data_IF_035458384089
#
_entry.id   IF_035458384089
#
_cell.length_a   1.000
_cell.length_b   1.000
_cell.length_c   1.000
_cell.angle_alpha   90.00
_cell.angle_beta   90.00
_cell.angle_gamma   90.00
#
_symmetry.space_group_name_H-M   'P 1'
#
loop_
_entity.id
_entity.type
_entity.pdbx_description
1 polymer ?
#
# COMPACT_ATOMS: atom_id res chain seq x y z
N UNK A 1 5.74 -11.01 -26.31
CA UNK A 1 4.63 -11.36 -26.07
C UNK A 1 3.40 -10.76 -25.02
N UNK A 2 2.52 -9.76 -25.51
CA UNK A 2 1.79 -9.37 -24.52
C UNK A 2 0.58 -9.75 -24.78
N UNK A 3 -0.25 -10.75 -23.89
CA UNK A 3 -1.15 -11.17 -23.39
C UNK A 3 -1.92 -10.35 -22.88
N UNK A 4 -3.14 -9.71 -23.43
CA UNK A 4 -4.63 -8.84 -22.70
C UNK A 4 -5.60 -10.08 -22.48
N UNK A 5 -5.49 -9.67 -20.80
CA UNK A 5 -6.67 -10.58 -20.65
C UNK A 5 -7.72 -9.47 -20.26
N UNK A 6 -8.99 -10.01 -20.80
CA UNK A 6 -9.94 -8.99 -20.84
C UNK A 6 -11.26 -9.61 -19.83
N UNK A 7 -11.92 -8.87 -18.75
CA UNK A 7 -13.10 -9.36 -18.01
C UNK A 7 -13.91 -8.38 -18.61
N UNK A 8 -15.25 -8.61 -18.47
CA UNK A 8 -16.42 -8.18 -19.02
C UNK A 8 -16.98 -8.31 -17.51
N UNK A 9 -17.65 -7.15 -17.06
CA UNK A 9 -17.93 -7.28 -15.52
C UNK A 9 -19.51 -6.68 -15.59
N UNK A 10 -20.96 -7.36 -15.39
CA UNK A 10 -22.13 -6.94 -15.43
C UNK A 10 -21.99 -6.71 -13.60
N UNK A 11 -23.10 -5.91 -13.20
CA UNK A 11 -23.67 -5.55 -12.28
C UNK A 11 -25.02 -5.84 -11.92
N UNK A 12 -25.76 -6.16 -10.93
CA UNK A 12 -27.25 -6.13 -11.28
C UNK A 12 -27.90 -5.67 -9.35
N UNK A 13 -28.13 -4.58 -9.53
CA UNK A 13 -28.46 -3.87 -8.36
C UNK A 13 -30.21 -4.18 -8.00
N UNK A 14 -30.65 -4.97 -7.84
CA UNK A 14 -31.96 -5.67 -7.61
C UNK A 14 -32.04 -5.94 -6.09
N UNK A 15 -32.72 -6.09 -6.07
CA UNK A 15 -33.74 -6.69 -4.87
C UNK A 15 -34.17 -7.98 -4.59
N UNK A 16 -33.97 -8.89 -5.74
CA UNK A 16 -34.07 -9.60 -5.97
C UNK A 16 -32.84 -10.40 -6.36
N UNK A 17 -32.85 -11.95 -6.02
CA UNK A 17 -31.98 -12.86 -6.12
C UNK A 17 -31.62 -12.96 -7.49
N UNK A 18 -30.86 -12.51 -8.85
CA UNK A 18 -30.59 -13.06 -10.11
C UNK A 18 -31.06 -14.53 -10.26
N UNK A 19 -31.57 -14.78 -11.73
CA UNK A 19 -32.19 -15.75 -12.02
C UNK A 19 -30.97 -16.45 -12.81
N UNK A 20 -31.73 -17.87 -13.48
CA UNK A 20 -30.69 -18.46 -14.27
C UNK A 20 -31.11 -17.90 -15.62
N UNK A 21 -32.11 -17.40 -16.08
CA UNK A 21 -32.46 -16.70 -16.97
C UNK A 21 -31.21 -15.28 -17.19
N UNK A 22 -31.00 -14.70 -16.53
CA UNK A 22 -30.52 -13.30 -16.65
C UNK A 22 -28.73 -13.57 -16.65
N UNK A 23 -28.30 -14.86 -15.66
CA UNK A 23 -26.87 -15.12 -16.30
C UNK A 23 -26.60 -16.11 -17.34
N UNK A 24 -27.99 -16.56 -18.35
CA UNK A 24 -27.97 -17.03 -19.73
C UNK A 24 -27.95 -16.12 -20.77
N UNK A 25 -28.67 -14.71 -20.31
CA UNK A 25 -28.05 -13.62 -21.20
C UNK A 25 -26.85 -12.95 -21.11
N UNK A 26 -26.27 -12.75 -19.92
CA UNK A 26 -25.16 -12.13 -19.74
C UNK A 26 -23.52 -13.70 -20.98
N UNK A 27 -24.02 -14.94 -20.53
CA UNK A 27 -23.29 -15.84 -20.97
C UNK A 27 -23.45 -15.38 -22.57
N UNK A 28 -24.64 -15.10 -23.32
CA UNK A 28 -24.65 -15.27 -24.83
C UNK A 28 -24.06 -13.61 -25.46
N UNK A 29 -24.19 -12.82 -24.35
CA UNK A 29 -23.74 -11.56 -24.82
C UNK A 29 -21.58 -11.68 -24.90
N UNK A 30 -21.30 -12.77 -23.81
CA UNK A 30 -20.15 -12.93 -23.68
C UNK A 30 -19.76 -13.91 -25.31
N UNK A 31 -20.21 -14.81 -25.30
CA UNK A 31 -20.01 -15.70 -26.14
C UNK A 31 -20.06 -14.70 -27.70
N UNK A 32 -20.23 -13.68 -27.56
CA UNK A 32 -20.36 -12.54 -28.74
C UNK A 32 -19.19 -11.88 -29.23
N UNK A 33 -18.49 -11.78 -27.60
CA UNK A 33 -16.73 -11.30 -27.33
C UNK A 33 -15.99 -12.48 -27.53
N UNK A 34 -15.30 -12.55 -28.16
CA UNK A 34 -13.69 -13.81 -28.76
C UNK A 34 -13.15 -13.11 -27.11
N UNK A 35 -12.69 -13.83 -26.66
CA UNK A 35 -11.84 -14.43 -25.58
C UNK A 35 -11.95 -13.49 -24.17
N UNK A 36 -13.00 -13.32 -23.74
CA UNK A 36 -13.22 -12.48 -22.52
C UNK A 36 -14.03 -13.44 -21.43
N UNK A 37 -13.33 -13.41 -19.89
CA UNK A 37 -13.89 -13.58 -18.83
C UNK A 37 -15.09 -12.97 -18.23
N UNK A 38 -15.73 -13.42 -18.16
CA UNK A 38 -16.98 -12.71 -17.16
C UNK A 38 -17.20 -13.27 -16.05
N UNK A 39 -17.57 -11.80 -15.45
CA UNK A 39 -17.88 -11.40 -13.77
C UNK A 39 -19.18 -10.74 -13.81
N UNK A 40 -20.03 -11.59 -13.12
CA UNK A 40 -21.65 -10.90 -12.52
C UNK A 40 -21.31 -10.66 -11.15
N UNK A 41 -21.52 -9.44 -10.94
CA UNK A 41 -21.82 -9.15 -9.35
C UNK A 41 -23.85 -8.55 -8.64
N UNK A 42 -23.67 -8.87 -8.04
CA UNK A 42 -25.45 -9.16 -7.86
C UNK A 42 -25.63 -8.51 -5.78
N UNK A 43 -26.56 -7.47 -5.85
CA UNK A 43 -26.86 -6.91 -4.51
C UNK A 43 -27.45 -7.87 -3.79
N UNK A 44 -28.64 -9.06 -4.40
CA UNK A 44 -29.46 -9.78 -3.57
C UNK A 44 -28.81 -10.93 -3.68
N UNK A 45 -27.68 -11.59 -4.14
CA UNK A 45 -27.74 -12.47 -4.69
C UNK A 45 -27.77 -13.62 -5.45
N UNK A 46 -28.20 -14.72 -5.89
CA UNK A 46 -28.13 -15.45 -6.73
C UNK A 46 -28.93 -16.65 -6.55
N UNK A 47 -29.50 -16.94 -7.37
CA UNK A 47 -31.01 -18.63 -7.00
C UNK A 47 -29.69 -19.69 -7.24
N UNK A 48 -30.31 -20.71 -7.13
CA UNK A 48 -29.37 -21.98 -6.82
C UNK A 48 -28.70 -22.31 -8.50
N UNK A 49 -30.06 -22.13 -9.03
CA UNK A 49 -30.13 -22.70 -10.68
C UNK A 49 -29.25 -21.88 -11.44
N UNK A 50 -29.13 -20.59 -10.95
CA UNK A 50 -28.01 -19.55 -11.37
C UNK A 50 -26.77 -19.66 -10.73
N UNK A 51 -26.55 -20.20 -9.48
CA UNK A 51 -25.00 -20.36 -9.49
C UNK A 51 -24.74 -21.71 -10.25
N UNK A 52 -25.25 -22.94 -10.03
CA UNK A 52 -25.20 -24.16 -11.06
C UNK A 52 -24.53 -23.81 -12.43
N UNK A 53 -25.68 -22.70 -13.02
CA UNK A 53 -25.28 -22.59 -14.47
C UNK A 53 -24.42 -21.73 -14.75
N UNK A 54 -23.84 -20.66 -13.83
CA UNK A 54 -22.71 -19.39 -13.88
C UNK A 54 -21.32 -20.74 -14.18
N UNK A 55 -21.37 -21.34 -12.91
CA UNK A 55 -20.30 -22.23 -12.71
C UNK A 55 -20.24 -23.50 -13.73
N UNK A 56 -21.27 -23.52 -14.79
CA UNK A 56 -20.79 -24.62 -15.74
C UNK A 56 -20.49 -24.34 -17.11
N UNK A 57 -20.97 -22.52 -16.98
CA UNK A 57 -20.48 -21.37 -17.94
C UNK A 57 -18.91 -20.67 -17.64
N UNK A 58 -18.27 -21.23 -17.18
CA UNK A 58 -17.17 -19.96 -16.20
C UNK A 58 -17.56 -19.15 -16.10
N UNK A 59 -18.33 -18.12 -15.84
CA UNK A 59 -19.10 -17.12 -15.24
C UNK A 59 -18.33 -17.37 -13.38
N UNK A 60 -17.53 -16.25 -13.35
CA UNK A 60 -17.19 -15.94 -11.87
C UNK A 60 -18.68 -15.16 -11.24
N UNK A 61 -19.01 -15.44 -9.99
CA UNK A 61 -20.56 -14.76 -9.49
C UNK A 61 -19.59 -14.31 -8.05
N UNK A 62 -20.11 -12.71 -7.66
CA UNK A 62 -20.19 -12.04 -6.51
C UNK A 62 -20.68 -11.64 -6.34
N UNK A 63 -21.22 -11.00 -4.85
CA UNK A 63 -21.93 -10.64 -4.00
C UNK A 63 -21.58 -9.19 -3.91
N UNK A 64 -22.56 -8.40 -3.48
CA UNK A 64 -21.92 -6.75 -3.20
C UNK A 64 -21.13 -6.82 -1.78
N UNK A 65 -21.70 -7.71 -0.88
CA UNK A 65 -20.68 -8.08 0.33
C UNK A 65 -19.44 -8.75 0.20
N UNK A 66 -19.19 -9.29 -0.99
CA UNK A 66 -17.53 -9.89 -1.19
C UNK A 66 -17.09 -8.87 -1.88
N UNK A 67 -17.56 -7.59 -2.24
CA UNK A 67 -16.66 -6.73 -3.11
C UNK A 67 -15.67 -5.66 -1.82
N UNK A 68 -14.65 -5.23 -2.08
CA UNK A 68 -14.16 -4.44 -0.77
C UNK A 68 -14.52 -3.10 -1.14
N UNK A 69 -15.31 -2.46 0.35
CA UNK A 69 -15.82 -1.81 0.52
C UNK A 69 -14.64 -0.17 -0.68
N UNK A 70 -15.19 0.93 -1.03
CA UNK A 70 -14.51 2.37 -1.79
C UNK A 70 -13.48 2.10 -0.65
N UNK A 71 -13.58 2.69 0.74
CA UNK A 71 -12.64 2.79 1.30
C UNK A 71 -11.73 1.78 1.67
N UNK A 72 -11.74 0.73 0.97
CA UNK A 72 -10.77 -0.49 1.61
C UNK A 72 -10.17 -0.50 0.13
N UNK A 73 -10.53 -0.62 -1.16
CA UNK A 73 -9.87 0.24 -2.66
C UNK A 73 -9.09 1.14 -2.40
N UNK A 74 -9.70 2.66 -2.00
CA UNK A 74 -8.57 3.42 -1.65
C UNK A 74 -7.65 3.75 -0.64
N UNK A 75 -7.90 2.93 0.48
CA UNK A 75 -6.64 3.00 1.67
C UNK A 75 -5.60 1.94 0.73
N UNK A 76 -6.06 1.25 0.14
CA UNK A 76 -5.26 0.14 -0.62
C UNK A 76 -3.91 0.76 -1.54
N UNK A 77 -5.07 1.38 -2.72
CA UNK A 77 -4.62 2.31 -3.46
C UNK A 77 -2.72 3.61 -2.87
N UNK A 78 -3.95 4.18 -1.53
CA UNK A 78 -3.19 5.01 -0.96
C UNK A 78 -1.87 3.88 -0.40
N UNK A 79 -2.10 3.15 0.36
CA UNK A 79 -1.08 1.92 1.09
C UNK A 79 0.50 1.91 0.11
N UNK A 80 -0.18 1.30 -1.38
CA UNK A 80 0.59 1.49 -1.98
C UNK A 80 1.24 2.41 -2.96
N UNK A 81 0.59 3.86 -2.60
CA UNK A 81 1.35 4.79 -3.57
C UNK A 81 2.25 5.63 -2.39
N UNK A 82 1.90 5.52 -1.02
CA UNK A 82 2.68 5.94 -0.05
C UNK A 82 3.38 5.52 0.67
N UNK A 83 3.62 4.15 1.03
CA UNK A 83 4.02 3.38 1.68
C UNK A 83 5.41 2.33 0.85
N UNK A 84 6.56 2.32 1.58
CA UNK A 84 7.43 2.36 0.96
C UNK A 84 7.59 0.77 0.88
N UNK A 85 7.62 -0.33 -0.35
CA UNK A 85 8.09 -1.51 -0.24
C UNK A 85 8.91 -1.62 -0.40
N UNK A 86 9.91 -3.48 -0.51
CA UNK A 86 10.98 -3.93 -0.17
C UNK A 86 12.16 -3.29 -1.48
N UNK A 87 11.30 -3.39 -2.58
CA UNK A 87 12.02 -3.05 -3.66
C UNK A 87 12.14 -1.34 -3.79
N UNK A 88 11.44 -0.50 -2.88
CA UNK A 88 11.94 0.84 -3.20
C UNK A 88 13.19 1.21 -2.96
N UNK A 89 14.18 2.06 -3.92
CA UNK A 89 15.47 2.34 -3.49
C UNK A 89 15.36 3.94 -2.14
N UNK A 90 15.84 4.11 -1.60
CA UNK A 90 16.04 5.39 -1.27
C UNK A 90 16.53 6.24 -2.13
N UNK A 91 15.74 7.35 -2.13
CA UNK A 91 16.17 8.61 -3.34
C UNK A 91 15.30 9.84 -2.50
N UNK A 92 16.36 10.65 -1.53
CA UNK A 92 17.38 9.88 -1.07
C UNK A 92 17.71 9.24 0.06
N UNK A 93 16.65 8.76 0.66
CA UNK A 93 16.44 8.60 1.84
C UNK A 93 15.97 7.22 2.52
N UNK A 94 16.13 6.17 3.63
CA UNK A 94 16.11 5.25 4.19
C UNK A 94 15.07 5.55 5.16
N UNK A 95 14.12 4.90 5.47
CA UNK A 95 13.98 4.98 6.65
C UNK A 95 13.61 3.73 7.69
N UNK A 96 13.03 3.58 8.72
CA UNK A 96 12.68 2.37 9.39
C UNK A 96 11.10 2.39 9.99
N UNK A 97 10.22 1.01 8.79
CA UNK A 97 8.85 0.99 9.26
C UNK A 97 8.80 -0.58 9.61
N UNK A 98 7.69 -0.19 10.90
CA UNK A 98 6.84 -1.17 11.49
C UNK A 98 6.52 -2.46 10.46
N UNK A 99 6.48 -3.93 10.46
CA UNK A 99 6.02 -4.77 9.97
C UNK A 99 5.27 -5.67 10.81
N UNK A 100 4.55 -5.97 10.67
CA UNK A 100 2.97 -7.07 11.12
C UNK A 100 2.89 -8.32 10.17
N UNK A 101 3.39 -9.77 10.76
CA UNK A 101 2.79 -10.87 9.44
C UNK A 101 3.43 -10.77 7.98
N UNK A 102 4.87 -10.12 8.41
CA UNK A 102 5.68 -9.69 6.92
C UNK A 102 5.18 -8.57 6.20
N UNK A 103 3.98 -7.70 6.31
CA UNK A 103 4.16 -6.48 5.38
C UNK A 103 4.20 -5.46 6.47
N UNK A 104 4.22 -4.22 5.73
CA UNK A 104 4.27 -3.09 6.30
C UNK A 104 3.14 -2.39 7.19
N UNK A 105 2.88 -2.41 8.43
CA UNK A 105 1.65 -1.68 9.00
C UNK A 105 1.39 0.23 8.51
N UNK A 106 2.67 0.39 7.98
CA UNK A 106 2.43 2.20 8.07
C UNK A 106 2.39 3.12 8.88
N UNK A 107 2.78 2.40 9.99
CA UNK A 107 3.99 2.84 11.17
C UNK A 107 5.02 3.10 10.82
N UNK A 108 6.11 4.25 10.91
CA UNK A 108 7.34 4.74 11.01
C UNK A 108 7.96 4.68 12.01
N UNK A 109 9.12 4.04 12.31
CA UNK A 109 9.88 3.99 13.54
C UNK A 109 10.25 5.68 14.04
N UNK A 110 9.74 5.80 15.11
CA UNK A 110 10.13 7.49 15.83
C UNK A 110 10.36 7.61 16.62
N UNK A 111 11.44 8.39 17.51
CA UNK A 111 11.86 9.02 18.48
C UNK A 111 11.01 9.96 19.16
N UNK A 112 10.92 9.69 20.31
CA UNK A 112 10.35 10.55 21.19
C UNK A 112 11.22 11.72 21.52
N UNK A 113 11.40 13.66 21.63
CA UNK A 113 11.68 13.93 22.25
C UNK A 113 10.91 15.06 23.13
N UNK A 114 10.95 14.93 24.28
CA UNK A 114 9.89 15.81 25.39
C UNK A 114 8.44 15.82 24.64
N UNK A 115 8.19 16.60 23.73
CA UNK A 115 6.14 16.67 23.35
C UNK A 115 6.52 16.23 21.96
N UNK A 116 7.63 16.04 21.35
CA UNK A 116 7.83 16.00 19.90
C UNK A 116 8.03 14.73 19.36
N UNK A 117 7.52 14.07 18.02
CA UNK A 117 8.18 12.88 17.45
C UNK A 117 8.94 13.01 16.51
N UNK A 118 9.64 12.61 16.33
CA UNK A 118 10.58 12.72 15.24
C UNK A 118 11.00 11.22 14.66
N UNK A 119 10.56 11.67 13.00
CA UNK A 119 11.09 10.47 12.03
C UNK A 119 12.25 10.45 11.38
N UNK A 120 13.27 9.27 11.95
CA UNK A 120 14.35 9.08 11.49
C UNK A 120 14.53 8.78 9.77
N UNK A 121 15.45 9.41 9.37
CA UNK A 121 15.76 9.24 7.94
C UNK A 121 17.27 9.34 7.55
N UNK A 122 17.57 8.46 6.69
CA UNK A 122 19.30 7.81 6.67
C UNK A 122 19.51 8.23 5.30
N UNK A 123 20.87 8.87 4.90
CA UNK A 123 21.18 8.37 3.77
C UNK A 123 21.89 7.25 2.83
N UNK A 124 21.66 6.28 3.97
CA UNK A 124 22.42 5.32 3.94
C UNK A 124 21.66 3.55 4.20
N UNK A 125 21.19 2.84 3.40
CA UNK A 125 20.47 2.04 3.74
C UNK A 125 21.24 0.95 5.00
N UNK A 126 22.92 1.02 4.92
CA UNK A 126 23.56 0.24 6.07
C UNK A 126 23.22 1.00 7.64
N UNK A 127 23.35 2.39 7.54
CA UNK A 127 22.86 3.07 8.58
C UNK A 127 22.06 2.85 9.25
N UNK A 128 20.73 2.93 8.52
CA UNK A 128 19.29 2.82 9.05
C UNK A 128 19.41 0.93 9.62
N UNK A 129 19.82 0.01 8.84
CA UNK A 129 19.90 -1.01 9.56
C UNK A 129 21.05 -1.28 10.60
N UNK A 130 21.61 -0.50 10.17
CA UNK A 130 22.86 -0.92 11.80
C UNK A 130 22.01 -0.29 13.41
N UNK A 131 21.16 0.79 12.94
CA UNK A 131 20.10 1.56 13.70
C UNK A 131 19.23 0.29 14.27
N UNK A 132 18.38 -0.10 13.72
CA UNK A 132 17.69 -1.22 13.91
C UNK A 132 17.65 -2.20 14.59
N UNK A 133 19.19 -2.91 13.79
CA UNK A 133 19.79 -4.14 14.94
C UNK A 133 19.69 -3.75 16.72
N UNK A 134 20.57 -1.96 16.66
CA UNK A 134 21.00 -1.54 17.96
C UNK A 134 19.32 -1.33 18.75
N UNK A 135 17.99 -1.70 18.54
CA UNK A 135 16.93 -0.89 18.94
C UNK A 135 16.41 -1.98 19.53
N UNK A 136 16.19 -1.90 20.82
CA UNK A 136 15.67 -3.02 21.58
C UNK A 136 14.37 -3.76 21.33
N UNK A 137 13.97 -3.51 20.19
CA UNK A 137 12.21 -3.66 19.36
C UNK A 137 12.56 -4.06 18.15
N UNK A 138 14.24 -3.71 17.29
CA UNK A 138 14.76 -3.24 15.99
C UNK A 138 13.84 -4.93 15.31
N UNK A 139 13.66 -5.72 16.19
CA UNK A 139 13.09 -7.00 15.08
C UNK A 139 10.95 -6.77 14.78
N UNK A 140 10.65 -5.64 15.10
CA UNK A 140 9.53 -5.24 14.59
C UNK A 140 9.29 -4.34 13.45
N UNK A 141 10.75 -4.10 13.19
CA UNK A 141 11.10 -3.18 12.01
C UNK A 141 11.88 -3.33 11.14
N UNK A 142 11.26 -2.65 9.73
CA UNK A 142 12.32 -3.23 8.19
C UNK A 142 12.87 -1.87 7.63
N UNK A 143 14.46 -1.69 7.52
CA UNK A 143 14.60 -0.43 6.21
C UNK A 143 13.43 -0.67 5.16
N UNK A 144 13.39 0.75 4.90
CA UNK A 144 12.42 0.75 3.49
C UNK A 144 13.57 2.00 3.18
N UNK A 145 13.58 1.61 1.72
CA UNK A 145 13.75 2.84 0.62
C UNK A 145 12.41 3.99 0.38
N UNK A 146 12.80 5.36 0.43
CA UNK A 146 12.03 6.26 0.29
C UNK A 146 11.92 7.00 -0.99
N UNK A 147 11.32 7.18 -1.93
CA UNK A 147 10.53 7.09 -3.01
C UNK A 147 10.66 8.77 -2.98
N UNK A 148 10.90 9.49 -4.45
CA UNK A 148 10.33 10.72 -4.38
C UNK A 148 8.85 10.97 -4.14
N UNK A 149 8.05 10.29 -4.71
CA UNK A 149 6.62 10.14 -4.87
C UNK A 149 6.47 9.91 -2.51
N UNK A 150 7.30 8.86 -2.49
CA UNK A 150 6.42 8.61 -0.71
C UNK A 150 7.19 9.72 -0.01
N UNK A 151 8.48 10.79 -0.41
CA UNK A 151 8.98 11.56 0.74
C UNK A 151 8.01 12.88 0.60
N UNK A 152 7.12 13.15 -0.75
CA UNK A 152 6.10 14.09 -1.02
C UNK A 152 5.23 14.25 -0.18
N UNK A 153 4.75 12.74 -0.58
CA UNK A 153 3.39 12.44 0.63
C UNK A 153 3.30 11.86 1.65
N UNK A 154 5.13 12.09 2.26
CA UNK A 154 5.19 11.55 3.72
C UNK A 154 5.26 13.10 4.60
N UNK A 155 5.95 13.90 3.71
CA UNK A 155 6.09 15.35 4.42
C UNK A 155 4.85 16.31 4.11
N UNK A 156 3.70 15.92 3.60
CA UNK A 156 2.34 16.44 3.43
C UNK A 156 1.75 16.01 4.85
N UNK A 157 1.55 14.43 4.83
CA UNK A 157 1.59 14.02 6.33
C UNK A 157 2.39 14.47 7.51
N UNK A 158 3.82 14.65 7.69
CA UNK A 158 4.23 15.34 8.74
C UNK A 158 3.98 16.70 9.26
N UNK A 159 3.50 17.55 8.03
CA UNK A 159 2.87 19.06 8.41
C UNK A 159 1.48 18.47 9.37
N UNK A 160 0.82 18.19 8.72
CA UNK A 160 -0.59 17.54 9.47
C UNK A 160 -0.19 17.35 11.10
N UNK A 161 0.33 16.70 10.94
CA UNK A 161 0.79 15.98 12.25
C UNK A 161 1.61 16.54 13.38
N UNK A 162 2.23 17.26 12.70
CA UNK A 162 3.14 18.25 13.52
C UNK A 162 4.75 17.28 13.82
N UNK A 163 4.94 16.54 13.32
CA UNK A 163 6.34 15.81 13.07
C UNK A 163 7.18 16.24 12.78
N UNK A 164 8.40 15.99 13.49
CA UNK A 164 9.61 16.61 12.66
C UNK A 164 10.61 15.17 12.07
N UNK A 165 11.59 16.08 11.34
CA UNK A 165 12.48 14.86 10.33
C UNK A 165 13.79 14.97 10.96
N UNK A 166 14.22 13.24 11.42
CA UNK A 166 16.00 14.05 11.66
C UNK A 166 16.59 13.77 10.36
N UNK A 167 17.47 13.80 9.97
CA UNK A 167 18.69 13.18 8.97
C UNK A 167 19.48 12.68 9.74
N UNK A 168 19.77 11.62 9.90
CA UNK A 168 20.80 10.91 10.51
C UNK A 168 22.33 10.81 9.15
N UNK A 169 23.45 11.35 9.50
CA UNK A 169 24.47 11.91 8.47
C UNK A 169 25.80 11.15 9.39
N UNK A 170 26.31 10.14 8.95
CA UNK A 170 27.40 9.61 9.11
C UNK A 170 28.39 9.42 8.73
N UNK A 171 29.49 10.15 7.96
CA UNK A 171 30.37 9.91 7.82
C UNK A 171 31.63 9.33 8.31
N UNK A 172 31.81 8.80 9.44
CA UNK A 172 32.59 8.28 10.23
C UNK A 172 32.09 7.67 11.61
N UNK A 173 31.19 6.72 11.39
CA UNK A 173 30.18 6.48 12.90
C UNK A 173 31.60 4.87 13.27
N UNK A 174 31.79 4.95 14.58
CA UNK A 174 32.61 4.14 15.38
C UNK A 174 31.49 3.07 15.60
N UNK A 175 31.56 1.98 15.43
CA UNK A 175 30.29 1.01 16.08
C UNK A 175 30.65 0.56 17.07
N UNK A 176 30.98 1.42 18.06
CA UNK A 176 31.02 0.91 19.59
C UNK A 176 29.93 2.45 20.51
N UNK A 177 30.01 3.68 19.03
CA UNK A 177 29.27 4.23 19.92
C UNK A 177 27.53 4.23 19.65
N UNK A 178 26.51 4.48 20.68
CA UNK A 178 25.39 4.14 20.77
C UNK A 178 25.05 5.92 19.97
N UNK A 179 25.21 6.57 20.55
CA UNK A 179 24.86 7.81 20.19
C UNK A 179 25.08 8.36 18.25
N UNK A 180 24.38 7.90 17.24
CA UNK A 180 23.67 8.14 15.87
C UNK A 180 24.00 9.81 15.92
N UNK A 181 24.94 10.98 15.89
CA UNK A 181 24.17 11.77 15.28
C UNK A 181 23.53 12.16 14.20
N UNK A 182 22.70 13.35 14.75
CA UNK A 182 21.50 13.73 13.74
C UNK A 182 21.36 15.00 13.73
N UNK A 183 20.73 15.22 12.50
CA UNK A 183 20.47 16.99 12.54
C UNK A 183 18.40 17.18 12.38
N UNK A 184 17.39 17.72 13.30
CA UNK A 184 16.47 18.06 12.76
C UNK A 184 16.36 19.04 12.03
N UNK A 185 15.90 18.65 10.82
CA UNK A 185 15.30 19.71 9.82
C UNK A 185 14.12 19.95 9.51
N UNK A 186 13.74 21.20 9.49
CA UNK A 186 12.70 21.86 8.86
C UNK A 186 11.89 21.23 8.19
N UNK A 187 10.84 21.18 7.91
CA UNK A 187 9.55 20.47 7.23
C UNK A 187 9.91 21.10 5.61
N UNK A 188 9.75 22.20 5.94
CA UNK A 188 9.94 23.17 5.00
C UNK A 188 11.15 23.27 4.01
N UNK A 189 12.60 22.88 4.68
CA UNK A 189 13.62 22.75 4.15
C UNK A 189 13.88 21.47 3.52
N UNK A 190 13.20 20.71 4.51
CA UNK A 190 13.10 18.62 3.81
C UNK A 190 12.84 18.51 2.68
N UNK A 191 11.29 19.76 2.11
CA UNK A 191 10.92 20.36 0.62
C UNK A 191 11.76 20.64 -0.44
N UNK A 192 12.14 21.65 0.01
CA UNK A 192 12.76 22.99 -0.78
C UNK A 192 14.08 21.93 -1.24
N UNK A 193 14.93 21.38 -0.21
CA UNK A 193 16.18 20.81 -0.50
C UNK A 193 16.02 19.70 -1.16
N UNK A 194 15.14 18.46 -1.17
CA UNK A 194 14.92 17.04 -1.28
C UNK A 194 13.51 16.42 -2.21
N UNK A 195 12.81 17.70 -2.18
CA UNK A 195 11.81 17.07 -3.48
C UNK A 195 12.15 17.79 -4.50
N UNK A 196 12.09 16.75 -5.38
CA UNK A 196 12.39 17.42 -7.09
C UNK A 196 11.56 16.92 -8.21
N UNK A 197 10.33 16.34 -8.07
CA UNK A 197 9.28 15.82 -8.99
C UNK A 197 8.12 16.82 -8.67
#
# INVERSE_FOLDING_TARGET
MNIKHRIAIECKEWNTPVTKGEVGEFVAKLNDLNNISGVMVAQSGYQSGARQFAEANGIQLMEEKDLPSFTDIIAGVVKKAFLPDKKVKGDPFWTLMEIQNGETTGTYYALADKEKTIVPFFYSQVIAEKLRKKLPDGYCYEVRGVSQYQLKGFIAQMEVLGVQAAIYYVPFWNEDEIDIPFAIIPIEKLKEEYVYI
#
